data_IF_926575911721
#
_entry.id   IF_926575911721
#
_cell.length_a   1.000
_cell.length_b   1.000
_cell.length_c   1.000
_cell.angle_alpha   90.00
_cell.angle_beta   90.00
_cell.angle_gamma   90.00
#
_symmetry.space_group_name_H-M   'P 1'
#
loop_
_entity.id
_entity.type
_entity.pdbx_description
1 polymer ?
#
# COMPACT_ATOMS: atom_id res chain seq x y z
N UNK A 1 -4.85 -9.41 15.09
CA UNK A 1 -4.54 -10.10 13.39
C UNK A 1 -3.57 -11.40 14.11
N UNK A 2 -2.30 -11.28 14.51
CA UNK A 2 -1.34 -11.60 14.58
C UNK A 2 -1.33 -12.41 15.86
N UNK A 3 -2.23 -12.58 16.77
CA UNK A 3 -2.35 -13.86 17.87
C UNK A 3 -3.14 -14.70 17.17
N UNK A 4 -4.24 -13.82 17.19
CA UNK A 4 -5.38 -15.47 15.89
C UNK A 4 -4.82 -16.07 15.07
N UNK A 5 -3.41 -15.85 14.93
CA UNK A 5 -2.59 -16.77 14.14
C UNK A 5 -2.20 -18.16 14.86
N UNK A 6 -1.98 -18.38 16.12
CA UNK A 6 -1.50 -19.30 17.17
C UNK A 6 -2.92 -19.93 17.56
N UNK A 7 -2.67 -21.47 18.19
CA UNK A 7 -3.89 -22.13 18.38
C UNK A 7 -5.08 -22.51 17.56
N UNK A 8 -5.11 -22.54 16.29
CA UNK A 8 -5.93 -22.47 15.22
C UNK A 8 -6.57 -24.11 15.20
N UNK A 9 -6.01 -25.34 15.84
CA UNK A 9 -6.55 -26.26 15.96
C UNK A 9 -7.40 -27.18 17.01
N UNK A 10 -7.70 -25.75 18.13
CA UNK A 10 -8.08 -26.12 19.66
C UNK A 10 -7.48 -26.25 20.65
N UNK A 11 -5.95 -25.84 20.39
CA UNK A 11 -5.23 -25.62 21.15
C UNK A 11 -4.73 -24.65 22.24
N UNK A 12 -4.53 -24.68 23.27
CA UNK A 12 -4.11 -23.78 23.97
C UNK A 12 -3.08 -22.88 23.33
N UNK A 13 -2.82 -22.05 23.33
CA UNK A 13 -1.99 -20.97 23.16
C UNK A 13 -1.50 -19.94 23.61
N UNK A 14 -0.49 -19.13 23.84
CA UNK A 14 0.36 -17.86 25.02
C UNK A 14 0.56 -16.83 23.50
N UNK A 15 0.49 -15.97 23.71
CA UNK A 15 0.71 -14.50 22.55
C UNK A 15 1.60 -13.96 23.60
N UNK A 16 2.84 -13.39 23.48
CA UNK A 16 3.51 -12.51 24.34
C UNK A 16 3.56 -11.10 23.15
N UNK A 17 3.12 -9.92 23.80
CA UNK A 17 3.32 -8.46 23.36
C UNK A 17 4.46 -8.07 24.03
N UNK A 18 5.87 -7.87 23.30
CA UNK A 18 6.90 -7.41 23.52
C UNK A 18 6.82 -6.12 23.58
N UNK A 19 6.85 -4.57 25.03
CA UNK A 19 6.09 -3.47 24.14
C UNK A 19 7.83 -2.91 24.70
N UNK A 20 7.95 -1.88 23.42
CA UNK A 20 9.10 -0.98 23.77
C UNK A 20 8.43 0.45 24.57
N UNK A 21 9.25 1.44 24.43
CA UNK A 21 9.42 2.80 25.62
C UNK A 21 9.07 3.83 24.41
N UNK A 22 7.86 3.59 23.72
CA UNK A 22 7.25 4.22 22.66
C UNK A 22 6.03 4.69 23.27
N UNK A 23 5.28 5.79 23.06
CA UNK A 23 3.69 6.34 23.47
C UNK A 23 2.99 5.46 23.68
N UNK A 24 2.58 4.83 22.66
CA UNK A 24 1.35 3.62 22.30
C UNK A 24 1.38 2.31 22.95
N UNK A 25 3.08 2.08 22.73
CA UNK A 25 3.20 0.50 23.67
C UNK A 25 3.15 1.00 25.06
N UNK A 26 3.64 2.02 25.50
CA UNK A 26 2.99 2.50 26.66
C UNK A 26 1.64 2.40 27.34
N UNK A 27 0.78 2.94 26.56
CA UNK A 27 -0.35 3.17 26.50
C UNK A 27 -0.97 1.65 26.74
N UNK A 28 -0.74 0.95 25.87
CA UNK A 28 -1.07 -0.14 25.93
C UNK A 28 -0.49 -0.62 26.96
N UNK A 29 0.35 -0.79 27.77
CA UNK A 29 0.85 -1.40 28.79
C UNK A 29 -0.40 -1.19 30.35
N UNK A 30 -0.51 0.21 30.12
CA UNK A 30 -1.47 0.92 30.95
C UNK A 30 -2.99 0.59 30.86
N UNK A 31 -3.57 0.41 29.75
CA UNK A 31 -5.23 0.44 29.14
C UNK A 31 -5.17 -1.18 28.68
N UNK A 32 -4.23 -1.85 28.49
CA UNK A 32 -4.59 -3.45 28.46
C UNK A 32 -5.94 -3.33 27.49
N UNK A 33 -6.86 -3.32 28.24
CA UNK A 33 -8.55 -3.41 27.72
C UNK A 33 -8.76 -2.80 26.67
N UNK A 34 -7.68 -1.71 26.31
CA UNK A 34 -8.10 -1.03 25.06
C UNK A 34 -7.88 -2.25 23.59
N UNK A 35 -7.19 -3.10 23.79
CA UNK A 35 -6.45 -4.11 22.93
C UNK A 35 -7.30 -5.38 23.12
N UNK A 36 -7.60 -5.64 24.03
CA UNK A 36 -8.50 -6.80 24.44
C UNK A 36 -10.12 -6.85 24.12
N UNK A 37 -10.66 -5.68 24.47
CA UNK A 37 -11.73 -5.60 24.54
C UNK A 37 -12.56 -4.50 23.51
N UNK A 38 -11.44 -3.73 22.76
CA UNK A 38 -11.42 -2.98 21.74
C UNK A 38 -12.67 -3.70 20.89
N UNK A 39 -13.73 -3.13 20.24
CA UNK A 39 -14.36 -3.51 19.01
C UNK A 39 -13.48 -3.79 17.77
N UNK A 40 -13.48 -4.57 16.54
CA UNK A 40 -12.63 -4.88 15.82
C UNK A 40 -13.36 -3.68 14.31
N UNK A 41 -12.50 -3.50 14.20
CA UNK A 41 -12.88 -2.04 12.68
C UNK A 41 -13.64 -2.81 11.90
N UNK A 42 -14.79 -1.64 11.57
CA UNK A 42 -15.75 -2.03 10.70
C UNK A 42 -14.91 -2.30 9.50
N UNK A 43 -15.24 -3.42 8.67
CA UNK A 43 -14.79 -3.77 7.41
C UNK A 43 -15.83 -3.36 6.50
N UNK A 44 -15.60 -2.09 5.59
CA UNK A 44 -16.56 -1.72 4.65
C UNK A 44 -15.45 -1.93 2.96
N UNK A 45 -16.33 -2.71 2.70
CA UNK A 45 -16.25 -3.22 1.20
C UNK A 45 -17.32 -2.78 0.34
N UNK A 46 -16.62 -1.96 -0.79
CA UNK A 46 -17.97 -1.86 -2.33
C UNK A 46 -18.33 -3.35 -2.97
N UNK A 47 -18.86 -3.84 -2.69
CA UNK A 47 -19.69 -5.07 -3.40
C UNK A 47 -19.75 -4.44 -4.81
N UNK A 48 -19.91 -3.47 -5.19
CA UNK A 48 -20.99 -3.00 -6.41
C UNK A 48 -19.34 -2.57 -7.47
N UNK A 49 -18.41 -2.45 -6.85
CA UNK A 49 -16.88 -2.02 -7.87
C UNK A 49 -16.28 -2.79 -8.96
N UNK A 50 -17.42 -2.25 -10.44
CA UNK A 50 -17.23 -2.68 -11.61
C UNK A 50 -16.05 -3.31 -12.24
N UNK A 51 -14.65 -2.77 -11.72
CA UNK A 51 -13.76 -2.98 -11.94
C UNK A 51 -13.27 -4.74 -11.30
N UNK A 52 -13.64 -4.69 -9.77
CA UNK A 52 -13.56 -5.88 -9.37
C UNK A 52 -14.44 -7.07 -10.05
N UNK A 53 -15.61 -6.96 -9.98
CA UNK A 53 -16.00 -7.61 -10.61
C UNK A 53 -16.19 -8.01 -11.91
N UNK A 54 -16.18 -7.04 -13.03
CA UNK A 54 -15.04 -7.54 -14.25
C UNK A 54 -14.00 -8.69 -14.16
N UNK A 55 -13.01 -8.04 -13.02
CA UNK A 55 -11.74 -8.77 -13.29
C UNK A 55 -12.01 -10.68 -12.45
N UNK A 56 -12.97 -10.18 -11.35
CA UNK A 56 -13.66 -11.78 -11.09
C UNK A 56 -14.64 -12.72 -11.99
N UNK A 57 -15.13 -11.78 -12.89
CA UNK A 57 -16.30 -12.66 -13.79
C UNK A 57 -15.33 -13.16 -14.89
N UNK A 58 -14.30 -12.29 -15.72
CA UNK A 58 -12.88 -13.10 -16.37
C UNK A 58 -12.20 -13.90 -15.46
N UNK A 59 -12.21 -14.00 -14.66
CA UNK A 59 -11.33 -15.62 -13.92
C UNK A 59 -11.96 -16.36 -13.88
N UNK A 60 -13.71 -16.46 -13.28
CA UNK A 60 -14.67 -17.37 -13.50
C UNK A 60 -15.03 -17.84 -14.31
N UNK A 61 -14.97 -17.25 -15.74
CA UNK A 61 -15.45 -17.38 -16.89
C UNK A 61 -14.21 -18.31 -17.90
N UNK A 62 -12.48 -18.46 -17.45
CA UNK A 62 -11.82 -18.67 -17.72
C UNK A 62 -11.54 -20.10 -16.53
N UNK A 63 -12.47 -20.27 -15.13
CA UNK A 63 -12.30 -21.98 -14.67
C UNK A 63 -13.32 -22.53 -15.28
N UNK A 64 -14.68 -22.02 -15.53
CA UNK A 64 -15.74 -22.21 -15.90
C UNK A 64 -16.43 -21.76 -16.78
N UNK A 65 -17.58 -22.16 -17.59
CA UNK A 65 -18.64 -21.09 -18.65
C UNK A 65 -19.53 -20.88 -17.55
N UNK A 66 -19.74 -19.34 -17.87
CA UNK A 66 -20.72 -18.85 -17.12
C UNK A 66 -21.80 -19.10 -17.68
N UNK A 67 -22.84 -18.71 -17.35
CA UNK A 67 -24.41 -18.53 -17.96
C UNK A 67 -25.07 -17.61 -17.40
N UNK A 68 -26.27 -16.90 -17.85
CA UNK A 68 -26.89 -15.68 -17.13
C UNK A 68 -27.12 -15.98 -15.71
N UNK A 69 -27.33 -16.90 -15.27
CA UNK A 69 -27.86 -17.78 -13.97
C UNK A 69 -26.83 -17.33 -12.92
N UNK A 70 -25.68 -16.79 -13.40
CA UNK A 70 -24.56 -16.68 -12.52
C UNK A 70 -24.73 -15.29 -12.17
N UNK A 71 -25.43 -14.66 -12.48
CA UNK A 71 -26.17 -13.40 -12.22
C UNK A 71 -26.30 -13.23 -10.89
N UNK A 72 -26.77 -14.10 -9.60
CA UNK A 72 -26.93 -14.50 -8.60
C UNK A 72 -25.51 -14.40 -7.88
N UNK A 73 -24.48 -14.22 -8.46
CA UNK A 73 -22.61 -14.50 -7.70
C UNK A 73 -22.73 -12.70 -8.26
N UNK A 74 -22.74 -12.75 -9.68
CA UNK A 74 -22.33 -10.99 -10.53
C UNK A 74 -23.17 -10.25 -11.23
N UNK A 75 -24.00 -9.39 -9.95
CA UNK A 75 -25.18 -8.73 -10.76
C UNK A 75 -24.89 -7.69 -11.78
N UNK A 76 -23.75 -7.53 -12.13
CA UNK A 76 -23.38 -6.69 -13.29
C UNK A 76 -23.20 -7.86 -14.88
N UNK A 77 -23.02 -9.32 -14.65
CA UNK A 77 -22.79 -9.78 -15.64
C UNK A 77 -23.28 -9.62 -17.05
N UNK A 78 -24.58 -9.64 -16.83
CA UNK A 78 -25.34 -9.03 -18.37
C UNK A 78 -25.51 -7.44 -18.46
N UNK A 79 -24.12 -6.78 -18.22
CA UNK A 79 -23.97 -5.70 -18.69
C UNK A 79 -22.34 -5.93 -19.08
N UNK A 80 -21.68 -6.82 -18.44
CA UNK A 80 -20.06 -6.84 -18.68
C UNK A 80 -19.82 -8.02 -19.80
N UNK A 81 -20.69 -9.24 -19.72
CA UNK A 81 -20.22 -10.18 -20.83
C UNK A 81 -20.49 -9.26 -22.41
N UNK A 82 -21.08 -8.58 -22.62
CA UNK A 82 -21.36 -7.90 -23.92
C UNK A 82 -19.87 -7.42 -24.18
N UNK A 83 -19.31 -6.66 -23.45
CA UNK A 83 -18.11 -5.81 -23.38
C UNK A 83 -17.22 -6.86 -23.54
N UNK A 84 -17.28 -7.88 -22.95
CA UNK A 84 -16.24 -9.02 -23.07
C UNK A 84 -16.01 -9.87 -24.37
N UNK A 85 -17.12 -9.94 -24.51
CA UNK A 85 -17.34 -10.47 -25.92
C UNK A 85 -16.98 -9.63 -27.31
N UNK A 86 -17.11 -8.47 -27.26
CA UNK A 86 -16.80 -7.15 -27.95
C UNK A 86 -15.32 -7.19 -28.26
N UNK A 87 -14.69 -7.35 -26.74
CA UNK A 87 -13.30 -7.26 -26.42
C UNK A 87 -12.51 -8.71 -26.84
N UNK A 88 -13.61 -9.83 -27.50
CA UNK A 88 -12.85 -10.95 -27.93
C UNK A 88 -12.53 -11.75 -26.40
N UNK A 89 -12.53 -11.18 -25.20
CA UNK A 89 -11.99 -11.88 -24.13
C UNK A 89 -13.14 -13.02 -24.11
N UNK A 90 -14.17 -13.17 -24.23
CA UNK A 90 -15.30 -14.22 -24.08
C UNK A 90 -15.88 -14.71 -25.34
N UNK A 91 -16.27 -15.93 -25.39
CA UNK A 91 -16.71 -16.26 -26.45
C UNK A 91 -18.26 -17.44 -26.19
N UNK A 92 -19.19 -16.79 -26.64
CA UNK A 92 -20.60 -17.33 -26.33
C UNK A 92 -20.48 -19.19 -27.02
N UNK A 93 -20.97 -20.27 -26.17
CA UNK A 93 -20.96 -21.57 -27.02
C UNK A 93 -21.97 -21.86 -26.09
N UNK A 94 -23.19 -22.41 -26.73
CA UNK A 94 -23.99 -23.36 -25.86
C UNK A 94 -25.52 -22.79 -25.43
N UNK A 95 -25.02 -21.42 -25.32
CA UNK A 95 -25.54 -19.98 -24.15
C UNK A 95 -24.61 -20.27 -22.95
N UNK A 96 -23.82 -20.60 -22.97
CA UNK A 96 -23.06 -20.42 -22.03
C UNK A 96 -21.50 -19.61 -22.51
N UNK A 97 -20.33 -18.34 -21.48
CA UNK A 97 -19.72 -17.79 -21.98
C UNK A 97 -18.52 -18.45 -21.24
N UNK A 98 -17.37 -18.76 -22.06
CA UNK A 98 -16.23 -19.51 -21.97
C UNK A 98 -14.82 -18.14 -22.11
N UNK A 99 -14.66 -17.80 -21.08
CA UNK A 99 -13.00 -17.44 -21.60
C UNK A 99 -12.12 -17.29 -23.15
N UNK A 100 -11.55 -17.01 -23.68
CA UNK A 100 -10.83 -16.85 -25.15
C UNK A 100 -9.76 -15.99 -25.27
N UNK A 101 -9.68 -15.73 -24.17
CA UNK A 101 -8.35 -14.26 -23.67
C UNK A 101 -6.75 -15.27 -23.88
N UNK A 102 -5.79 -14.43 -23.93
CA UNK A 102 -4.71 -15.19 -24.37
C UNK A 102 -3.75 -15.88 -23.15
N UNK A 103 -3.98 -15.07 -21.66
CA UNK A 103 -3.67 -15.92 -20.30
C UNK A 103 -4.72 -16.15 -19.85
N UNK A 104 -4.49 -17.08 -18.66
CA UNK A 104 -5.49 -17.05 -17.46
C UNK A 104 -5.26 -15.83 -16.59
N UNK A 105 -6.61 -14.86 -16.34
CA UNK A 105 -7.06 -13.62 -16.27
C UNK A 105 -6.91 -12.99 -14.65
N UNK A 106 -6.38 -14.65 -14.31
CA UNK A 106 -6.32 -14.37 -12.47
C UNK A 106 -4.96 -13.88 -11.62
N UNK A 107 -4.12 -14.16 -13.04
CA UNK A 107 -2.55 -13.70 -12.48
C UNK A 107 -2.62 -12.32 -12.88
N UNK A 108 -4.00 -11.04 -13.97
CA UNK A 108 -3.49 -10.24 -13.96
C UNK A 108 -4.15 -9.45 -13.28
N UNK A 109 -4.42 -9.40 -11.88
CA UNK A 109 -5.46 -8.43 -11.40
C UNK A 109 -4.81 -9.41 -9.38
N UNK A 110 -4.86 -8.24 -8.63
CA UNK A 110 -4.78 -8.47 -7.31
C UNK A 110 -5.59 -7.67 -6.11
N UNK A 111 -6.32 -8.08 -5.39
CA UNK A 111 -6.87 -7.77 -4.43
C UNK A 111 -6.77 -6.63 -3.64
N UNK A 112 -4.76 -6.60 -4.18
CA UNK A 112 -4.17 -5.85 -3.04
C UNK A 112 -3.22 -4.78 -3.72
N UNK A 113 -3.45 -5.19 -4.94
CA UNK A 113 -2.68 -3.82 -5.65
C UNK A 113 -3.18 -3.29 -6.80
N UNK A 114 -3.35 -2.56 -7.41
CA UNK A 114 -4.29 -2.34 -8.65
C UNK A 114 -3.01 -1.79 -9.59
N UNK A 115 -1.97 -1.73 -9.57
CA UNK A 115 -0.81 -1.23 -10.46
C UNK A 115 -0.58 -2.53 -11.39
N UNK A 116 -0.45 -2.51 -12.32
CA UNK A 116 -0.35 -3.46 -13.36
C UNK A 116 0.83 -3.82 -14.00
N UNK A 117 1.68 -2.81 -13.36
CA UNK A 117 3.14 -2.77 -13.53
C UNK A 117 4.26 -2.97 -12.72
N UNK A 118 4.52 -4.34 -14.06
CA UNK A 118 5.41 -5.47 -12.41
C UNK A 118 6.72 -4.88 -12.94
N UNK A 119 7.42 -4.81 -11.81
CA UNK A 119 9.22 -4.89 -11.83
C UNK A 119 10.18 -6.07 -11.03
N UNK A 120 11.06 -6.77 -12.07
CA UNK A 120 12.15 -7.64 -11.09
C UNK A 120 13.26 -7.34 -10.77
N UNK A 121 13.44 -8.04 -9.48
CA UNK A 121 14.46 -8.07 -9.16
C UNK A 121 15.48 -9.12 -9.55
N UNK A 122 16.59 -8.97 -9.66
CA UNK A 122 17.47 -9.87 -9.96
C UNK A 122 18.75 -9.86 -9.50
N UNK A 123 19.47 -11.17 -9.47
CA UNK A 123 20.58 -11.42 -8.67
C UNK A 123 21.00 -11.20 -9.75
N UNK A 124 22.51 -10.48 -9.43
CA UNK A 124 23.09 -10.00 -10.97
C UNK A 124 24.06 -11.27 -11.41
N UNK A 125 24.95 -11.81 -10.00
CA UNK A 125 25.79 -12.87 -10.75
C UNK A 125 25.28 -14.45 -10.90
N UNK A 126 24.07 -14.28 -10.87
CA UNK A 126 23.30 -15.92 -11.53
C UNK A 126 21.99 -15.41 -12.55
N UNK A 127 21.80 -13.88 -13.22
CA UNK A 127 20.66 -14.25 -13.35
C UNK A 127 19.02 -14.73 -13.14
N UNK A 128 19.14 -14.82 -11.40
CA UNK A 128 18.03 -15.40 -11.02
C UNK A 128 17.02 -14.46 -10.40
N UNK A 129 16.16 -14.25 -11.07
CA UNK A 129 14.83 -13.86 -10.41
C UNK A 129 14.65 -13.90 -9.30
N UNK A 130 14.76 -13.04 -8.08
CA UNK A 130 14.19 -13.18 -6.34
C UNK A 130 12.83 -12.87 -6.28
N UNK A 131 12.34 -11.80 -7.02
CA UNK A 131 10.92 -11.14 -6.56
C UNK A 131 10.46 -10.45 -8.07
N UNK A 132 9.46 -10.23 -7.36
CA UNK A 132 8.37 -9.46 -8.50
C UNK A 132 7.91 -8.15 -7.13
N UNK A 133 7.45 -6.99 -7.51
CA UNK A 133 6.66 -6.28 -7.05
C UNK A 133 6.16 -4.81 -8.14
N UNK A 134 4.98 -4.65 -7.71
CA UNK A 134 4.61 -3.77 -8.14
C UNK A 134 5.64 -2.30 -8.16
N UNK A 135 5.28 -1.44 -8.88
CA UNK A 135 6.43 0.27 -9.91
C UNK A 135 6.05 1.24 -8.32
N UNK A 136 5.18 1.18 -7.48
CA UNK A 136 5.34 2.24 -6.15
C UNK A 136 6.24 1.22 -5.55
N UNK A 137 5.80 -0.06 -4.95
CA UNK A 137 6.71 -0.51 -3.94
C UNK A 137 8.31 -0.83 -4.71
N UNK A 138 8.40 -1.13 -6.15
CA UNK A 138 9.84 -1.11 -6.86
C UNK A 138 10.22 0.31 -6.57
N UNK A 139 10.16 1.43 -6.31
CA UNK A 139 10.52 3.18 -6.14
C UNK A 139 10.87 3.08 -4.81
N UNK A 140 9.84 2.22 -3.61
CA UNK A 140 10.40 2.25 -2.21
C UNK A 140 11.74 1.17 -1.62
N UNK A 141 11.58 0.19 -2.54
CA UNK A 141 12.16 -0.80 -2.03
C UNK A 141 13.62 -1.18 -2.88
N UNK A 142 12.96 -1.06 -4.17
CA UNK A 142 14.17 -0.74 -5.35
C UNK A 142 15.28 -0.19 -5.94
N UNK A 143 14.98 0.96 -5.67
CA UNK A 143 15.79 2.20 -5.82
C UNK A 143 17.49 1.73 -5.74
N UNK A 144 18.40 2.37 -6.26
CA UNK A 144 19.77 2.37 -6.54
C UNK A 144 20.18 2.40 -5.32
N UNK A 145 21.13 1.55 -4.67
CA UNK A 145 21.70 1.47 -3.07
C UNK A 145 20.27 1.06 -1.50
N UNK A 146 19.37 0.97 -2.27
CA UNK A 146 18.17 -0.06 -1.39
C UNK A 146 19.29 -1.24 -0.94
N UNK A 147 18.53 -1.62 0.38
CA UNK A 147 19.04 -2.75 1.02
C UNK A 147 17.29 -3.06 1.57
N UNK A 148 17.79 -4.33 0.07
CA UNK A 148 16.01 -5.04 0.33
C UNK A 148 16.28 -6.81 0.89
N UNK A 149 15.29 -7.00 1.50
CA UNK A 149 14.99 -7.91 2.48
C UNK A 149 14.55 -8.97 1.42
N UNK A 150 14.87 -10.59 1.35
CA UNK A 150 13.93 -11.40 0.96
C UNK A 150 14.78 -12.98 1.72
N UNK A 151 13.62 -13.69 1.67
CA UNK A 151 13.66 -14.85 2.66
C UNK A 151 15.02 -14.92 3.86
N UNK A 152 15.04 -14.15 4.38
CA UNK A 152 16.17 -13.54 5.52
C UNK A 152 17.25 -13.30 4.76
N UNK A 153 17.85 -13.37 3.69
CA UNK A 153 18.69 -12.96 3.16
C UNK A 153 18.54 -11.27 2.72
N UNK A 154 20.07 -10.60 2.83
CA UNK A 154 19.32 -9.17 2.15
C UNK A 154 20.34 -8.82 1.17
N UNK A 155 20.08 -7.90 0.21
CA UNK A 155 20.48 -7.58 -1.26
C UNK A 155 20.65 -6.42 -1.80
N UNK A 156 21.79 -5.54 -1.88
CA UNK A 156 22.18 -4.27 -2.12
C UNK A 156 21.60 -4.12 -3.89
N UNK A 157 21.04 -3.19 -4.12
CA UNK A 157 20.26 -2.40 -5.12
C UNK A 157 21.52 -2.00 -6.07
N UNK A 158 21.74 -2.37 -6.86
CA UNK A 158 22.95 -1.92 -7.72
C UNK A 158 22.23 -1.09 -8.90
N UNK A 159 21.36 -1.20 -9.32
CA UNK A 159 20.49 -0.53 -10.41
C UNK A 159 19.05 -0.61 -10.63
N UNK A 160 17.90 0.45 -10.44
CA UNK A 160 16.73 0.28 -11.43
C UNK A 160 16.46 0.70 -12.71
N UNK A 161 15.86 -0.16 -13.70
CA UNK A 161 15.89 0.10 -14.77
C UNK A 161 14.35 0.40 -15.52
N UNK A 162 14.28 1.62 -15.38
CA UNK A 162 12.35 2.00 -16.17
C UNK A 162 12.09 1.60 -16.92
N UNK A 163 12.41 1.37 -18.33
CA UNK A 163 12.35 1.19 -19.27
C UNK A 163 12.16 -0.20 -19.41
N UNK A 164 13.20 -1.27 -18.82
CA UNK A 164 13.14 -2.88 -18.75
C UNK A 164 12.32 -3.32 -17.87
N UNK A 165 11.73 -2.71 -16.84
CA UNK A 165 11.05 -2.51 -15.39
C UNK A 165 11.37 -3.58 -14.56
N UNK A 166 13.44 -3.13 -14.78
CA UNK A 166 13.85 -4.60 -14.09
C UNK A 166 15.30 -3.94 -12.64
N UNK A 167 15.25 -4.68 -11.72
CA UNK A 167 16.49 -4.10 -11.04
C UNK A 167 17.16 -4.97 -10.90
N UNK A 168 18.53 -4.61 -10.96
CA UNK A 168 19.76 -5.77 -10.44
C UNK A 168 19.97 -5.75 -8.88
N UNK A 169 20.80 -6.94 -8.46
CA UNK A 169 21.18 -6.40 -7.26
C UNK A 169 22.60 -7.37 -6.74
N UNK A 170 23.27 -7.22 -5.62
CA UNK A 170 23.82 -8.06 -5.09
C UNK A 170 23.49 -8.66 -3.80
N UNK A 171 24.42 -9.78 -3.33
CA UNK A 171 23.89 -9.99 -1.95
C UNK A 171 24.76 -9.40 -0.77
N UNK A 172 24.82 -9.05 -0.09
CA UNK A 172 24.34 -7.71 0.78
C UNK A 172 24.95 -8.26 2.11
N UNK A 173 26.26 -8.32 2.77
CA UNK A 173 26.25 -8.97 4.67
C UNK A 173 26.55 -7.39 4.95
N UNK A 174 25.32 -6.57 5.26
CA UNK A 174 25.54 -5.26 6.20
C UNK A 174 24.96 -5.47 7.73
N UNK A 175 24.61 -4.41 8.32
CA UNK A 175 23.95 -4.22 9.40
C UNK A 175 22.64 -2.95 9.37
N UNK A 176 22.89 -2.63 8.36
CA UNK A 176 21.86 -1.79 7.59
C UNK A 176 20.28 -2.16 7.12
N UNK A 177 19.29 -1.14 7.52
CA UNK A 177 18.83 -1.28 5.91
C UNK A 177 18.16 0.06 5.47
N UNK A 178 17.35 0.47 4.34
CA UNK A 178 17.79 1.58 3.85
C UNK A 178 15.61 1.99 3.48
N UNK A 179 15.63 3.24 3.69
CA UNK A 179 14.16 3.77 4.04
C UNK A 179 14.19 5.18 2.94
N UNK A 180 13.30 5.10 2.01
CA UNK A 180 13.45 6.21 0.78
C UNK A 180 12.75 7.12 1.68
N UNK A 181 13.58 8.62 1.28
CA UNK A 181 13.00 9.68 1.55
C UNK A 181 12.44 10.23 0.45
N UNK A 182 11.58 11.53 0.16
CA UNK A 182 11.12 12.66 -0.59
C UNK A 182 10.60 13.27 -0.03
N UNK A 183 9.49 14.19 -1.21
CA UNK A 183 8.56 14.63 -1.01
C UNK A 183 7.18 14.17 -1.93
N UNK A 184 5.92 14.48 -0.95
CA UNK A 184 4.75 13.97 -1.52
C UNK A 184 3.99 15.50 -1.75
N UNK A 185 3.36 15.70 -3.28
CA UNK A 185 2.65 16.96 -3.10
C UNK A 185 1.10 16.50 -3.59
N UNK A 186 0.29 16.59 -3.02
CA UNK A 186 -1.43 16.26 -2.77
C UNK A 186 -2.30 17.30 -4.13
N UNK A 187 -2.72 17.46 -4.60
CA UNK A 187 -3.38 18.53 -5.24
C UNK A 187 -4.97 17.98 -5.41
N UNK A 188 -5.76 18.61 -4.96
CA UNK A 188 -7.44 18.42 -5.33
C UNK A 188 -7.89 18.73 -6.46
N UNK A 189 -8.12 17.23 -7.25
CA UNK A 189 -9.00 17.96 -8.66
C UNK A 189 -10.48 18.41 -8.77
N UNK A 190 -11.08 17.67 -8.14
CA UNK A 190 -12.23 17.66 -7.69
C UNK A 190 -13.29 16.51 -6.38
N UNK A 191 -14.03 17.61 -5.63
CA UNK A 191 -14.75 17.13 -4.25
C UNK A 191 -16.13 16.92 -4.86
N UNK A 192 -16.27 14.71 -4.92
CA UNK A 192 -17.63 14.75 -5.07
C UNK A 192 -18.66 14.74 -3.68
N UNK A 193 -18.49 14.55 -2.78
CA UNK A 193 -18.76 14.55 -1.43
C UNK A 193 -18.51 15.47 -0.66
N UNK A 194 -19.16 16.17 0.60
CA UNK A 194 -18.77 16.64 1.67
C UNK A 194 -19.74 16.52 2.79
N UNK A 195 -19.61 16.26 3.95
CA UNK A 195 -20.04 16.28 5.25
C UNK A 195 -19.38 16.94 6.47
N UNK A 196 -20.36 17.60 6.81
CA UNK A 196 -19.68 18.39 8.47
C UNK A 196 -19.90 17.62 9.52
N UNK A 197 -18.67 17.38 10.79
CA UNK A 197 -18.89 16.37 11.32
C UNK A 197 -18.58 17.46 12.33
N UNK A 198 -19.40 17.71 12.98
CA UNK A 198 -19.29 19.32 14.17
C UNK A 198 -18.37 20.35 13.87
N UNK A 199 -17.19 20.43 14.62
CA UNK A 199 -16.23 21.73 14.06
C UNK A 199 -15.61 21.63 12.76
N UNK A 200 -15.45 20.37 12.02
CA UNK A 200 -14.85 19.93 10.83
C UNK A 200 -15.52 19.58 9.25
N UNK A 201 -15.21 19.61 8.44
CA UNK A 201 -15.53 18.81 6.77
C UNK A 201 -14.59 17.34 6.48
N UNK A 202 -15.65 16.18 6.47
CA UNK A 202 -14.87 15.41 5.60
C UNK A 202 -14.99 15.65 4.01
N UNK A 203 -14.24 15.22 3.21
CA UNK A 203 -14.68 15.11 2.01
C UNK A 203 -14.40 13.85 1.44
N UNK A 204 -15.10 13.85 -0.24
CA UNK A 204 -14.62 12.49 -0.90
C UNK A 204 -14.39 13.46 -1.88
N UNK A 205 -13.52 12.62 -2.92
CA UNK A 205 -13.31 13.15 -4.34
C UNK A 205 -12.00 12.48 -4.88
N UNK A 206 -11.90 13.50 -6.06
CA UNK A 206 -10.82 13.16 -6.54
C UNK A 206 -9.21 13.91 -6.70
N UNK A 207 -7.97 13.10 -5.85
CA UNK A 207 -6.54 14.26 -6.14
C UNK A 207 -5.92 13.14 -6.85
N UNK A 208 -4.81 14.35 -7.12
CA UNK A 208 -3.47 14.06 -8.04
C UNK A 208 -2.12 13.98 -6.85
N UNK A 209 -1.41 12.98 -6.42
CA UNK A 209 -0.50 12.34 -5.98
C UNK A 209 0.95 12.67 -6.62
N UNK A 210 1.55 13.76 -6.41
CA UNK A 210 2.99 13.63 -6.99
C UNK A 210 4.17 13.03 -6.30
N UNK A 211 4.25 11.58 -6.06
CA UNK A 211 5.82 11.49 -5.37
C UNK A 211 6.71 11.37 -5.81
N UNK A 212 7.77 12.06 -5.04
CA UNK A 212 9.38 11.88 -5.64
C UNK A 212 10.04 11.46 -4.58
N UNK A 213 10.89 10.73 -4.61
CA UNK A 213 12.05 9.70 -4.21
C UNK A 213 13.66 10.09 -4.23
N UNK A 214 13.80 11.48 -3.80
CA UNK A 214 15.11 11.93 -4.59
C UNK A 214 16.22 11.60 -3.05
N UNK A 215 15.90 10.91 -2.15
CA UNK A 215 17.14 10.27 -1.08
C UNK A 215 16.56 9.04 0.02
N UNK A 216 17.59 8.60 0.26
CA UNK A 216 16.99 7.50 1.24
C UNK A 216 17.86 7.65 2.63
N UNK A 217 17.48 7.48 3.83
CA UNK A 217 18.22 7.01 4.77
C UNK A 217 18.99 5.32 5.40
N UNK A 218 19.78 5.42 5.91
CA UNK A 218 20.65 4.02 6.47
C UNK A 218 19.90 4.09 8.02
N UNK A 219 19.17 3.15 8.58
CA UNK A 219 19.16 2.90 9.63
C UNK A 219 19.63 1.55 10.30
N UNK A 220 20.44 1.73 11.01
CA UNK A 220 21.26 0.25 11.74
C UNK A 220 19.50 -0.32 12.21
N UNK A 221 20.14 -1.95 12.00
CA UNK A 221 18.78 -3.37 12.77
C UNK A 221 18.45 -2.93 13.80
N UNK A 222 19.41 -2.77 15.12
CA UNK A 222 19.07 -3.16 16.66
C UNK A 222 18.55 -1.78 17.04
N UNK A 223 19.30 -0.85 16.83
CA UNK A 223 18.47 0.59 17.67
C UNK A 223 18.00 1.11 16.38
N UNK A 224 18.03 0.97 15.31
CA UNK A 224 17.09 2.04 14.06
C UNK A 224 17.78 3.64 14.45
N UNK A 225 19.60 3.65 14.59
CA UNK A 225 19.95 5.03 14.72
C UNK A 225 20.56 5.09 13.36
N UNK A 226 20.05 6.15 13.34
CA UNK A 226 20.23 6.95 11.14
C UNK A 226 21.66 7.25 11.15
N UNK A 227 22.26 6.79 9.97
CA UNK A 227 23.48 6.10 9.70
C UNK A 227 23.86 7.58 9.08
N UNK A 228 23.21 8.19 8.09
CA UNK A 228 23.00 9.25 7.40
C UNK A 228 22.11 9.39 6.25
N UNK A 229 22.07 10.14 4.91
CA UNK A 229 21.09 10.07 3.95
C UNK A 229 22.29 9.90 3.17
N UNK A 230 21.72 9.49 1.74
CA UNK A 230 22.23 9.20 0.51
C UNK A 230 21.39 9.94 -0.44
N UNK A 231 21.58 10.71 -1.50
CA UNK A 231 20.86 11.28 -2.22
C UNK A 231 21.01 10.61 -3.85
N UNK A 232 19.62 10.24 -4.55
CA UNK A 232 19.49 9.61 -5.73
C UNK A 232 20.18 10.50 -6.58
N UNK A 233 20.77 9.85 -7.36
CA UNK A 233 21.35 10.39 -8.70
C UNK A 233 20.35 10.64 -9.63
N UNK A 234 19.22 9.85 -9.72
CA UNK A 234 18.55 10.36 -10.34
C UNK A 234 17.02 10.18 -9.55
N UNK A 235 16.31 11.14 -9.05
CA UNK A 235 14.92 11.19 -8.52
C UNK A 235 13.74 9.70 -8.87
N UNK A 236 12.89 9.50 -8.44
CA UNK A 236 12.10 8.39 -9.03
C UNK A 236 10.55 9.07 -8.65
N UNK A 237 9.87 9.54 -9.75
CA UNK A 237 8.71 10.19 -9.62
C UNK A 237 7.86 9.58 -10.20
N UNK A 238 6.53 9.56 -9.18
CA UNK A 238 4.94 8.87 -9.75
C UNK A 238 4.03 9.82 -9.85
N UNK A 239 3.11 9.90 -10.58
CA UNK A 239 2.40 11.03 -10.47
C UNK A 239 1.45 10.39 -11.17
N UNK A 240 -0.17 9.91 -10.01
CA UNK A 240 -1.33 9.39 -10.33
C UNK A 240 -2.55 10.31 -10.14
N UNK A 241 -3.48 9.85 -10.25
CA UNK A 241 -4.59 10.37 -9.73
C UNK A 241 -5.02 9.11 -9.66
N UNK A 242 -5.96 9.38 -7.90
CA UNK A 242 -7.14 8.46 -6.98
C UNK A 242 -7.63 9.29 -6.53
N UNK A 243 -8.76 8.43 -6.19
CA UNK A 243 -10.12 8.55 -5.46
C UNK A 243 -9.27 9.03 -3.43
N UNK A 244 -9.85 9.89 -2.87
CA UNK A 244 -9.35 10.12 -1.25
C UNK A 244 -10.62 10.45 -0.45
N UNK A 245 -10.44 10.12 0.38
CA UNK A 245 -10.68 10.73 1.68
C UNK A 245 -10.27 11.99 2.53
N UNK A 246 -10.46 13.27 2.68
CA UNK A 246 -9.49 14.34 3.31
C UNK A 246 -10.48 14.90 4.55
N UNK A 247 -9.87 15.80 5.49
CA UNK A 247 -10.49 16.38 6.59
C UNK A 247 -10.25 17.84 6.30
N UNK A 248 -10.47 18.45 6.53
CA UNK A 248 -9.97 20.09 7.08
C UNK A 248 -9.84 19.83 8.49
N UNK A 249 -8.80 20.63 9.02
CA UNK A 249 -8.28 20.86 9.99
C UNK A 249 -8.48 21.92 10.39
N UNK A 250 -9.84 22.63 11.74
CA UNK A 250 -9.71 23.53 12.31
C UNK A 250 -9.26 24.29 12.41
N UNK A 251 -8.91 25.79 12.26
CA UNK A 251 -7.71 26.78 11.98
C UNK A 251 -7.91 26.93 13.84
N UNK A 252 -9.16 26.88 14.70
CA UNK A 252 -8.38 26.97 16.31
C UNK A 252 -7.72 26.14 16.36
N UNK A 253 -7.72 24.01 15.90
CA UNK A 253 -6.84 23.16 16.52
C UNK A 253 -5.12 23.79 15.59
N UNK A 254 -5.65 23.91 14.26
CA UNK A 254 -3.94 24.47 13.79
C UNK A 254 -3.45 25.59 14.46
N UNK A 255 -4.10 26.62 15.50
CA UNK A 255 -3.53 27.66 16.08
C UNK A 255 -3.08 27.33 17.81
N UNK A 256 -3.83 26.03 18.23
CA UNK A 256 -3.55 24.91 19.39
C UNK A 256 -2.01 24.57 19.27
N UNK A 257 -2.35 23.66 17.68
CA UNK A 257 -0.69 22.80 17.21
C UNK A 257 0.49 23.80 17.23
N UNK A 258 0.00 25.10 16.51
CA UNK A 258 0.96 26.34 16.54
C UNK A 258 1.55 26.97 17.65
N UNK A 259 0.84 26.53 18.88
CA UNK A 259 1.17 27.57 19.73
C UNK A 259 2.03 26.62 20.64
N UNK A 260 2.11 24.99 20.17
CA UNK A 260 2.47 23.92 21.17
C UNK A 260 3.60 23.67 20.55
N UNK A 261 4.47 24.56 19.86
CA UNK A 261 6.02 24.66 19.07
C UNK A 261 7.01 24.61 20.13
N UNK A 262 7.49 23.33 20.30
CA UNK A 262 8.74 23.29 20.78
C UNK A 262 10.28 23.57 20.27
N UNK A 263 11.02 24.26 20.42
CA UNK A 263 12.41 24.35 19.93
C UNK A 263 13.05 22.91 19.63
N UNK A 264 13.30 22.44 18.21
CA UNK A 264 14.16 21.53 17.77
C UNK A 264 15.93 22.02 18.79
N UNK A 265 16.54 20.75 18.90
CA UNK A 265 17.70 21.22 19.41
C UNK A 265 18.68 22.26 18.70
N UNK A 266 18.15 22.57 17.74
CA UNK A 266 18.74 23.77 16.41
C UNK A 266 18.05 25.38 16.83
N UNK A 267 17.24 24.98 18.17
CA UNK A 267 16.39 26.01 18.17
C UNK A 267 15.25 26.95 17.22
N UNK A 268 14.92 26.26 15.93
CA UNK A 268 13.92 26.29 14.95
C UNK A 268 13.14 25.66 15.98
N UNK A 269 12.10 26.59 15.30
CA UNK A 269 10.35 25.89 15.78
C UNK A 269 10.33 24.78 14.53
N UNK A 270 10.04 23.89 15.20
CA UNK A 270 9.29 22.11 13.92
C UNK A 270 8.40 22.35 14.03
N UNK A 271 7.30 22.73 13.31
CA UNK A 271 5.65 22.27 12.89
C UNK A 271 5.96 21.10 12.94
N UNK A 272 6.51 20.52 12.21
CA UNK A 272 6.32 18.77 10.79
C UNK A 272 5.73 17.58 12.12
N UNK A 273 6.59 17.61 13.35
CA UNK A 273 6.09 16.77 14.32
C UNK A 273 4.62 16.65 14.82
N UNK A 274 4.10 17.35 14.77
CA UNK A 274 2.49 17.37 15.47
C UNK A 274 2.12 17.04 14.61
N UNK A 275 2.09 17.52 13.12
CA UNK A 275 0.93 16.97 12.47
C UNK A 275 1.31 15.38 11.48
N UNK A 276 2.77 15.12 11.89
CA UNK A 276 2.67 13.49 11.78
C UNK A 276 2.26 12.62 12.67
N UNK A 277 2.19 12.92 13.92
CA UNK A 277 1.60 12.36 14.97
C UNK A 277 -0.16 12.27 14.86
N UNK A 278 -0.66 13.62 14.21
CA UNK A 278 -1.98 13.70 13.77
C UNK A 278 -2.10 12.61 12.67
N UNK A 279 -1.27 12.50 12.01
CA UNK A 279 -1.49 11.96 10.09
C UNK A 279 -1.37 10.28 10.74
N UNK A 280 -0.76 10.14 11.80
CA UNK A 280 -0.54 8.95 12.08
C UNK A 280 -1.69 8.32 13.07
N UNK A 281 -2.08 8.98 14.00
CA UNK A 281 -3.42 8.78 14.76
C UNK A 281 -4.71 8.89 13.87
N UNK A 282 -5.12 9.12 12.60
CA UNK A 282 -5.72 9.47 12.01
C UNK A 282 -5.39 8.14 10.71
N UNK A 283 -4.39 8.13 10.19
CA UNK A 283 -4.14 6.05 9.51
C UNK A 283 -4.11 5.18 10.23
N UNK A 284 -4.21 5.01 11.75
CA UNK A 284 -4.41 3.83 12.54
C UNK A 284 -5.85 4.02 12.95
#
# INVERSE_FOLDING_TARGET
QQSGRAGRNGQTCVNYLILENQPFDQYIAVEPGWLFEGKSENAIVDPDNLLIELAHIRAAAAELPLSLDDAALFPSLGEIIPVLMKAEEVKSMAGRFAWSGPAFPAGDYSLRNMDKTRFKLILDNENREITEMDESQAYHELHPGAVYMHDGALYEVLKLDLVSRTATAKSFEGNYYTVPAGTEDIRILQTFQEKTVERTKIHFGDINVDEVISMFKKLQFHNHQNLGYVSLTQPLQKDYDTESTWIDIPEDVVRVYRSLLLPNGAGELVLNNHFEGLQNAIKN
#
